data_IF_380701297364
#
_entry.id   IF_380701297364
#
_cell.length_a   1.000
_cell.length_b   1.000
_cell.length_c   1.000
_cell.angle_alpha   90.00
_cell.angle_beta   90.00
_cell.angle_gamma   90.00
#
_symmetry.space_group_name_H-M   'P 1'
#
loop_
_entity.id
_entity.type
_entity.pdbx_description
1 polymer ?
#
# COMPACT_ATOMS: atom_id res chain seq x y z
N UNK A 1 -64.01 -13.32 -78.95
CA UNK A 1 -62.64 -13.10 -79.21
C UNK A 1 -61.88 -13.15 -77.67
N UNK A 2 -61.17 -13.86 -77.44
CA UNK A 2 -59.93 -14.06 -76.92
C UNK A 2 -59.29 -15.02 -76.09
N UNK A 3 -58.56 -15.88 -76.25
CA UNK A 3 -57.77 -17.16 -76.53
C UNK A 3 -57.08 -17.02 -75.15
N UNK A 4 -57.28 -17.88 -74.02
CA UNK A 4 -56.87 -19.40 -73.89
C UNK A 4 -54.83 -19.23 -73.29
N UNK A 5 -54.29 -19.08 -72.23
CA UNK A 5 -53.50 -20.12 -71.39
C UNK A 5 -54.25 -20.72 -70.27
N UNK A 6 -54.23 -22.29 -69.80
CA UNK A 6 -52.92 -23.03 -69.91
C UNK A 6 -53.02 -23.94 -69.06
N UNK A 7 -53.25 -24.76 -68.30
CA UNK A 7 -53.32 -25.15 -67.29
C UNK A 7 -52.12 -26.42 -67.39
N UNK A 8 -51.54 -26.46 -65.96
CA UNK A 8 -50.68 -27.87 -65.67
C UNK A 8 -50.02 -27.59 -64.42
N UNK A 9 -50.46 -28.93 -63.55
CA UNK A 9 -50.25 -29.10 -61.65
C UNK A 9 -48.83 -29.29 -61.60
N UNK A 10 -49.36 -28.86 -59.99
CA UNK A 10 -48.48 -29.43 -59.60
C UNK A 10 -48.77 -30.71 -58.57
N UNK A 11 -48.64 -31.90 -57.74
CA UNK A 11 -48.82 -32.70 -56.77
C UNK A 11 -47.88 -32.20 -55.01
N UNK A 12 -48.41 -32.45 -54.25
CA UNK A 12 -47.42 -32.81 -52.78
C UNK A 12 -46.39 -32.39 -52.57
N UNK A 13 -46.21 -32.30 -51.01
CA UNK A 13 -45.18 -32.05 -50.36
C UNK A 13 -44.87 -31.38 -49.17
N UNK A 14 -45.30 -31.90 -47.65
CA UNK A 14 -45.04 -31.92 -46.57
C UNK A 14 -45.39 -30.64 -45.96
N UNK A 15 -45.81 -30.76 -45.15
CA UNK A 15 -46.25 -29.59 -43.83
C UNK A 15 -45.34 -29.99 -42.47
N UNK A 16 -44.56 -28.70 -42.19
CA UNK A 16 -44.72 -28.47 -40.95
C UNK A 16 -44.47 -26.96 -40.39
N UNK A 17 -45.59 -26.75 -39.47
CA UNK A 17 -45.74 -25.12 -38.97
C UNK A 17 -44.87 -24.32 -38.50
N UNK A 18 -44.36 -23.16 -39.30
CA UNK A 18 -43.76 -21.79 -38.78
C UNK A 18 -44.82 -21.35 -37.98
N UNK A 19 -44.83 -21.32 -36.47
CA UNK A 19 -45.48 -19.62 -35.89
C UNK A 19 -43.89 -18.80 -35.47
N UNK A 20 -44.69 -17.76 -36.01
CA UNK A 20 -43.56 -16.46 -35.96
C UNK A 20 -43.85 -15.83 -34.29
N UNK A 21 -42.93 -15.41 -33.70
CA UNK A 21 -42.70 -15.19 -32.46
C UNK A 21 -41.80 -13.45 -32.48
N UNK A 22 -42.26 -12.38 -32.59
CA UNK A 22 -41.50 -10.85 -32.69
C UNK A 22 -40.22 -11.27 -31.87
N UNK A 23 -39.33 -9.83 -32.36
CA UNK A 23 -38.28 -9.95 -31.34
C UNK A 23 -38.37 -9.14 -30.53
N UNK A 24 -37.47 -9.85 -29.07
CA UNK A 24 -37.39 -9.00 -28.14
C UNK A 24 -36.05 -7.81 -28.07
N UNK A 25 -35.90 -6.94 -28.21
CA UNK A 25 -34.82 -5.73 -27.79
C UNK A 25 -34.12 -6.90 -26.62
N UNK A 26 -32.99 -6.93 -26.64
CA UNK A 26 -31.81 -7.30 -25.52
C UNK A 26 -30.86 -6.35 -25.84
N UNK A 27 -30.98 -4.78 -25.90
CA UNK A 27 -29.76 -3.89 -25.62
C UNK A 27 -28.83 -4.16 -24.41
N UNK A 28 -28.02 -5.31 -24.37
CA UNK A 28 -26.96 -5.53 -23.57
C UNK A 28 -26.03 -4.78 -24.08
N UNK A 29 -25.18 -3.67 -23.42
CA UNK A 29 -24.19 -2.58 -23.46
C UNK A 29 -22.61 -3.26 -23.03
N UNK A 30 -23.27 -4.82 -23.48
CA UNK A 30 -21.58 -5.88 -22.97
C UNK A 30 -20.78 -6.07 -24.85
N UNK A 31 -20.17 -4.82 -24.94
CA UNK A 31 -18.79 -4.40 -25.32
C UNK A 31 -18.09 -6.05 -25.11
N UNK A 32 -18.48 -6.70 -26.30
CA UNK A 32 -17.37 -8.02 -26.60
C UNK A 32 -16.26 -7.24 -26.79
N UNK A 33 -15.11 -7.64 -25.86
CA UNK A 33 -13.75 -7.19 -26.14
C UNK A 33 -12.81 -8.82 -26.96
N UNK A 34 -12.38 -8.53 -27.72
CA UNK A 34 -11.65 -9.88 -28.51
C UNK A 34 -10.33 -10.63 -27.11
N UNK A 35 -11.14 -11.54 -26.96
CA UNK A 35 -9.96 -12.28 -25.51
C UNK A 35 -8.27 -12.56 -26.83
N UNK A 36 -7.48 -11.56 -26.09
CA UNK A 36 -5.94 -12.36 -26.37
C UNK A 36 -5.45 -13.72 -25.23
N UNK A 37 -5.13 -14.62 -26.14
CA UNK A 37 -5.05 -15.63 -25.31
C UNK A 37 -4.08 -15.77 -24.37
N UNK A 38 -3.72 -14.42 -23.45
CA UNK A 38 -3.13 -14.06 -22.80
C UNK A 38 -3.64 -13.86 -21.38
N UNK A 39 -3.94 -14.42 -20.46
CA UNK A 39 -4.29 -14.53 -19.33
C UNK A 39 -5.91 -13.49 -18.96
N UNK A 40 -7.01 -14.22 -18.68
CA UNK A 40 -8.23 -13.26 -18.21
C UNK A 40 -8.54 -12.70 -17.45
N UNK A 41 -9.43 -11.49 -17.38
CA UNK A 41 -9.67 -10.21 -16.72
C UNK A 41 -9.86 -10.29 -15.17
N UNK A 42 -9.89 -11.84 -14.81
CA UNK A 42 -10.30 -11.95 -13.28
C UNK A 42 -8.53 -12.49 -12.88
N UNK A 43 -7.23 -12.15 -13.11
CA UNK A 43 -5.93 -12.58 -12.16
C UNK A 43 -5.81 -11.32 -12.58
N UNK A 44 -6.17 -9.81 -13.09
CA UNK A 44 -6.30 -8.61 -12.66
C UNK A 44 -6.90 -8.36 -10.82
N UNK A 45 -7.74 -8.96 -10.97
CA UNK A 45 -8.24 -8.80 -9.10
C UNK A 45 -7.38 -9.11 -8.02
N UNK A 46 -6.27 -10.20 -8.76
CA UNK A 46 -5.72 -10.61 -7.47
C UNK A 46 -4.35 -10.28 -7.11
N UNK A 47 -3.62 -9.47 -7.76
CA UNK A 47 -2.11 -9.35 -7.92
C UNK A 47 -1.93 -9.02 -6.42
N UNK A 48 -0.86 -8.92 -5.69
CA UNK A 48 -0.84 -8.41 -4.42
C UNK A 48 0.23 -7.85 -4.67
N UNK A 49 -0.09 -7.08 -3.29
CA UNK A 49 0.01 -5.59 -3.42
C UNK A 49 1.24 -5.18 -2.52
N UNK A 50 2.45 -4.47 -2.77
CA UNK A 50 3.20 -3.77 -1.85
C UNK A 50 3.41 -2.55 -1.91
N UNK A 51 3.09 -1.94 -0.33
CA UNK A 51 2.55 -0.40 -0.34
C UNK A 51 4.10 0.02 0.15
N UNK A 52 5.04 0.88 -0.52
CA UNK A 52 6.17 1.76 0.12
C UNK A 52 6.50 2.88 0.75
N UNK A 53 7.21 2.63 1.82
CA UNK A 53 6.49 4.25 2.55
C UNK A 53 7.76 4.93 1.94
N UNK A 54 7.59 6.26 2.26
CA UNK A 54 8.52 7.37 1.72
C UNK A 54 8.70 8.28 2.74
N UNK A 55 9.71 9.06 2.88
CA UNK A 55 9.89 10.06 3.86
C UNK A 55 10.79 10.43 4.28
N UNK A 56 11.32 11.19 5.15
CA UNK A 56 12.19 11.84 6.46
C UNK A 56 12.43 10.68 7.88
N UNK A 57 12.83 10.49 8.49
CA UNK A 57 12.76 10.25 9.55
C UNK A 57 11.97 11.25 10.61
N UNK A 58 11.08 10.48 11.63
CA UNK A 58 10.17 11.45 12.31
C UNK A 58 8.70 11.88 11.46
N UNK A 59 8.19 11.21 10.63
CA UNK A 59 7.56 11.78 9.14
C UNK A 59 6.10 10.94 9.67
N UNK A 60 6.15 10.55 10.63
CA UNK A 60 4.78 9.54 10.80
C UNK A 60 4.92 8.14 10.13
N UNK A 61 5.49 7.39 8.98
CA UNK A 61 5.61 6.33 8.50
C UNK A 61 5.21 5.27 9.17
N UNK A 62 5.93 4.42 10.34
CA UNK A 62 5.64 3.74 11.08
C UNK A 62 4.16 3.78 11.50
N UNK A 63 3.79 4.46 12.00
CA UNK A 63 2.45 4.94 12.26
C UNK A 63 1.12 4.80 11.56
N UNK A 64 1.25 5.34 10.40
CA UNK A 64 0.51 5.03 9.13
C UNK A 64 0.83 3.62 9.15
N UNK A 65 1.93 2.93 8.69
CA UNK A 65 2.26 1.64 8.17
C UNK A 65 1.10 0.71 8.99
N UNK A 66 1.29 0.74 10.61
CA UNK A 66 0.85 0.03 11.55
C UNK A 66 -0.87 0.15 11.17
N UNK A 67 -1.46 1.31 11.99
CA UNK A 67 -2.79 1.83 11.22
C UNK A 67 -3.60 1.42 10.17
N UNK A 68 -2.60 1.29 8.88
CA UNK A 68 -3.14 0.94 7.53
C UNK A 68 -2.72 -0.89 7.64
N UNK A 69 -2.28 -0.86 8.12
CA UNK A 69 -2.18 -3.07 8.36
C UNK A 69 -3.65 -3.07 8.91
N UNK A 70 -3.55 -2.29 10.40
CA UNK A 70 -4.64 -3.15 10.88
C UNK A 70 -5.99 -2.71 10.37
N UNK A 71 -6.32 -1.40 9.49
CA UNK A 71 -7.29 -1.13 8.83
C UNK A 71 -7.89 -2.24 7.63
N UNK A 72 -6.53 -2.31 6.87
CA UNK A 72 -6.78 -3.80 5.55
C UNK A 72 -6.84 -4.86 6.46
N UNK A 73 -6.83 -5.64 7.27
CA UNK A 73 -6.66 -6.64 8.13
C UNK A 73 -8.41 -6.69 9.17
N UNK A 74 -9.14 -5.74 8.88
CA UNK A 74 -10.18 -5.39 9.63
C UNK A 74 -10.77 -5.51 8.70
N UNK A 75 -10.57 -5.35 7.41
CA UNK A 75 -11.80 -4.98 6.29
C UNK A 75 -11.63 -6.78 5.61
N UNK A 76 -10.71 -7.92 5.71
CA UNK A 76 -10.58 -9.34 5.79
C UNK A 76 -9.41 -9.17 4.62
N UNK A 77 -8.46 -7.94 4.52
CA UNK A 77 -7.10 -8.26 3.47
C UNK A 77 -6.44 -8.83 3.96
N UNK A 78 -6.03 -9.81 3.92
CA UNK A 78 -4.62 -10.12 4.81
C UNK A 78 -3.05 -9.64 4.75
N UNK A 79 -2.72 -8.57 5.67
CA UNK A 79 -1.67 -7.23 5.40
C UNK A 79 -0.81 -7.71 6.51
N UNK A 80 0.72 -7.89 6.07
CA UNK A 80 1.82 -7.28 7.14
C UNK A 80 2.83 -6.55 6.46
N UNK A 81 3.59 -5.74 7.54
CA UNK A 81 4.31 -4.76 8.05
C UNK A 81 5.64 -5.19 7.91
N UNK A 82 6.97 -4.72 6.74
CA UNK A 82 7.95 -5.26 6.63
C UNK A 82 9.17 -4.32 7.03
N UNK A 83 9.21 -4.41 8.63
CA UNK A 83 10.05 -2.40 9.03
C UNK A 83 11.69 -2.94 8.50
N UNK A 84 12.22 -2.27 7.59
CA UNK A 84 13.66 -2.35 7.57
C UNK A 84 14.61 -2.14 8.78
N UNK A 85 14.16 -1.10 10.05
CA UNK A 85 14.62 -1.06 11.39
C UNK A 85 14.48 -2.25 11.80
N UNK A 86 13.62 -3.23 11.80
CA UNK A 86 14.10 -4.10 12.75
C UNK A 86 14.65 -5.06 11.98
N UNK A 87 14.91 -5.39 10.69
CA UNK A 87 15.89 -6.12 10.07
C UNK A 87 17.62 -5.89 10.26
N UNK A 88 17.60 -3.99 10.19
CA UNK A 88 18.93 -3.80 10.77
C UNK A 88 19.12 -4.01 12.12
N UNK A 89 18.41 -4.16 12.75
CA UNK A 89 18.37 -4.83 14.84
C UNK A 89 18.70 -6.20 14.90
N UNK A 90 18.29 -7.10 13.69
CA UNK A 90 18.73 -8.28 13.97
C UNK A 90 20.10 -9.15 14.34
N UNK A 91 20.05 -10.09 15.22
CA UNK A 91 21.40 -10.47 16.17
C UNK A 91 22.87 -10.71 15.17
N UNK A 92 22.22 -11.06 13.73
CA UNK A 92 23.27 -11.09 12.77
C UNK A 92 24.20 -9.40 12.44
N UNK A 93 23.43 -8.87 12.92
CA UNK A 93 24.60 -7.03 12.61
C UNK A 93 24.39 -6.73 14.42
N UNK A 94 24.46 -7.38 15.08
CA UNK A 94 24.42 -7.01 16.67
C UNK A 94 25.73 -6.36 17.30
N UNK A 95 26.49 -6.06 16.01
CA UNK A 95 27.90 -5.13 16.55
C UNK A 95 27.37 -3.60 16.21
N UNK A 96 26.27 -4.19 15.48
CA UNK A 96 25.75 -2.31 14.82
C UNK A 96 24.91 -2.20 15.71
N UNK A 97 24.27 -2.82 16.85
CA UNK A 97 23.02 -1.98 17.70
C UNK A 97 23.88 -1.22 18.58
N UNK A 98 25.18 -1.13 19.01
CA UNK A 98 25.92 -0.32 19.86
C UNK A 98 26.17 0.97 18.81
N UNK A 99 26.78 0.31 17.49
CA UNK A 99 27.19 1.61 16.54
C UNK A 99 26.06 2.27 15.73
N UNK A 100 24.89 1.50 15.02
CA UNK A 100 24.44 1.79 14.30
C UNK A 100 23.04 2.80 14.02
N UNK A 101 22.79 3.13 15.66
CA UNK A 101 21.87 3.93 16.12
C UNK A 101 21.96 5.58 16.16
N UNK A 102 23.83 5.89 16.06
CA UNK A 102 24.23 7.07 15.67
C UNK A 102 24.15 7.56 14.41
N UNK A 103 23.72 8.80 14.46
CA UNK A 103 24.07 9.63 13.05
C UNK A 103 24.91 9.43 12.11
N UNK A 104 25.90 9.35 12.68
CA UNK A 104 27.14 8.35 11.63
C UNK A 104 27.08 7.40 10.98
N UNK A 105 26.43 6.47 11.52
CA UNK A 105 25.84 5.51 10.64
C UNK A 105 25.34 5.99 9.49
N UNK A 106 23.91 7.13 9.60
CA UNK A 106 23.40 7.43 8.84
C UNK A 106 23.80 8.31 7.56
N UNK A 107 25.25 8.59 8.00
CA UNK A 107 25.72 9.23 6.48
C UNK A 107 25.65 9.02 5.48
N UNK A 108 25.56 9.93 4.62
CA UNK A 108 25.98 9.59 3.07
C UNK A 108 27.06 8.88 2.51
N UNK A 109 28.11 9.33 3.45
CA UNK A 109 29.52 9.07 3.17
C UNK A 109 30.17 7.56 4.12
N UNK A 110 29.07 6.99 4.35
CA UNK A 110 29.78 5.87 5.25
C UNK A 110 29.41 4.99 4.35
N UNK A 111 30.09 4.28 3.90
CA UNK A 111 30.24 3.10 2.79
C UNK A 111 29.60 1.77 3.45
N UNK A 112 30.51 1.60 4.81
CA UNK A 112 30.35 0.50 5.27
C UNK A 112 28.90 0.49 5.72
N UNK A 113 28.09 1.64 6.38
CA UNK A 113 27.06 1.21 6.96
C UNK A 113 25.81 1.61 5.75
N UNK A 114 26.27 2.06 4.55
CA UNK A 114 24.95 2.13 3.74
C UNK A 114 25.27 0.15 3.23
N UNK A 115 26.00 -0.38 2.64
CA UNK A 115 26.07 -1.64 2.68
C UNK A 115 25.15 -2.40 3.64
N UNK A 116 25.30 -2.46 4.85
CA UNK A 116 24.40 -3.03 6.11
C UNK A 116 23.50 -2.58 5.50
N UNK A 117 22.97 -1.02 5.06
CA UNK A 117 21.56 -0.54 5.17
C UNK A 117 20.79 -1.02 4.07
N UNK A 118 21.56 -1.12 2.90
CA UNK A 118 21.15 -2.35 1.46
C UNK A 118 20.81 -3.86 1.54
N UNK A 119 21.96 -4.10 2.43
CA UNK A 119 21.73 -5.71 2.81
C UNK A 119 19.98 -5.82 3.75
N UNK A 120 20.24 -4.79 5.09
CA UNK A 120 18.74 -4.75 5.57
C UNK A 120 17.49 -5.24 5.10
N UNK A 121 17.76 -3.64 3.44
CA UNK A 121 16.65 -3.79 2.66
C UNK A 121 16.15 -5.23 2.06
N UNK A 122 17.41 -5.24 1.73
CA UNK A 122 17.11 -6.62 0.37
C UNK A 122 16.58 -7.93 1.14
N UNK A 123 17.07 -8.54 2.89
CA UNK A 123 16.48 -9.30 3.40
C UNK A 123 15.23 -9.00 3.59
N UNK A 124 14.70 -7.50 4.16
CA UNK A 124 13.47 -7.75 4.28
C UNK A 124 12.39 -7.44 2.80
N UNK A 125 12.98 -7.27 1.67
CA UNK A 125 12.51 -7.31 0.54
C UNK A 125 12.11 -8.93 -0.43
N UNK A 126 13.15 -9.83 0.36
CA UNK A 126 12.86 -10.98 0.08
C UNK A 126 11.86 -11.74 0.81
N UNK A 127 11.59 -11.54 1.79
CA UNK A 127 10.83 -11.83 3.40
C UNK A 127 9.84 -11.64 2.56
N UNK A 128 9.74 -10.38 2.34
CA UNK A 128 8.06 -9.50 1.54
C UNK A 128 7.63 -10.72 0.55
N UNK A 129 8.90 -10.89 -0.43
CA UNK A 129 8.30 -11.62 -1.56
C UNK A 129 7.90 -12.97 -1.54
N UNK A 130 8.48 -13.70 -0.40
CA UNK A 130 8.17 -14.97 -0.10
C UNK A 130 6.97 -14.77 0.63
N UNK A 131 6.34 -14.30 1.75
CA UNK A 131 5.18 -13.75 2.11
C UNK A 131 4.08 -13.66 1.31
N UNK A 132 4.29 -12.54 0.42
CA UNK A 132 3.35 -12.54 -0.84
C UNK A 132 3.01 -14.07 -1.67
N UNK A 133 4.00 -14.55 -1.99
CA UNK A 133 3.90 -16.03 -3.12
C UNK A 133 3.24 -17.01 -2.46
N UNK A 134 3.88 -17.23 -1.15
CA UNK A 134 3.57 -18.00 -0.12
C UNK A 134 1.22 -18.13 0.40
N UNK A 135 1.22 -16.68 0.09
CA UNK A 135 -0.06 -16.33 0.46
C UNK A 135 -0.53 -15.96 2.07
N UNK A 136 0.64 -15.98 2.70
CA UNK A 136 0.87 -15.78 3.80
C UNK A 136 0.07 -14.51 4.27
N UNK A 137 0.40 -13.15 3.05
CA UNK A 137 -0.24 -12.03 2.97
C UNK A 137 -0.48 -12.08 1.56
N UNK A 138 -1.87 -11.03 1.24
CA UNK A 138 -1.96 -10.11 -0.03
C UNK A 138 -1.96 -8.65 -0.13
N UNK A 139 -1.07 -8.34 1.16
CA UNK A 139 -0.69 -6.65 0.86
C UNK A 139 0.52 -7.14 2.09
N UNK A 140 1.86 -6.11 1.27
CA UNK A 140 3.07 -5.50 1.88
C UNK A 140 3.09 -4.43 2.33
N UNK A 141 3.43 -4.19 3.25
CA UNK A 141 3.66 -2.54 3.94
C UNK A 141 5.30 -2.49 3.98
N UNK A 142 6.11 -2.44 3.38
CA UNK A 142 7.65 -1.67 3.24
C UNK A 142 7.74 -1.33 3.90
N UNK A 143 8.00 -0.89 5.16
CA UNK A 143 8.42 0.39 6.35
C UNK A 143 9.65 0.79 6.16
N UNK A 144 10.18 1.93 5.52
CA UNK A 144 11.43 2.39 5.57
C UNK A 144 11.29 3.77 4.90
N UNK A 145 12.86 4.56 4.86
CA UNK A 145 12.63 6.09 4.47
C UNK A 145 12.75 6.03 2.81
N UNK A 146 13.63 5.00 2.08
CA UNK A 146 13.15 5.28 0.43
C UNK A 146 13.86 6.63 0.18
N UNK A 147 14.32 7.42 0.37
CA UNK A 147 14.70 9.16 0.28
C UNK A 147 14.99 9.32 -1.14
N UNK A 148 15.35 7.83 -1.49
CA UNK A 148 16.38 8.39 -2.99
C UNK A 148 15.28 8.11 -4.31
N UNK A 149 15.56 8.24 -5.40
CA UNK A 149 15.12 7.99 -6.43
C UNK A 149 15.47 6.09 -6.81
N UNK A 150 17.07 6.36 -6.44
CA UNK A 150 17.62 4.95 -7.30
C UNK A 150 16.96 3.74 -6.17
N UNK A 151 16.85 4.44 -4.82
CA UNK A 151 16.02 3.09 -3.95
C UNK A 151 14.76 2.81 -4.53
N UNK A 152 13.85 3.63 -4.52
CA UNK A 152 12.39 3.56 -5.21
C UNK A 152 12.46 2.69 -6.45
N UNK A 153 13.27 2.98 -7.37
CA UNK A 153 13.38 2.13 -8.71
C UNK A 153 13.93 0.87 -8.69
N UNK A 154 15.12 0.94 -7.76
CA UNK A 154 15.42 -0.85 -7.13
C UNK A 154 14.04 -1.28 -6.54
N UNK A 155 13.24 -0.75 -5.80
CA UNK A 155 11.87 -1.61 -5.33
C UNK A 155 11.22 -2.02 -6.35
N UNK A 156 10.78 -0.70 -7.18
CA UNK A 156 9.96 -0.42 -8.61
C UNK A 156 9.93 -2.03 -9.43
N UNK A 157 11.84 -2.37 -9.54
CA UNK A 157 12.12 -3.38 -10.44
C UNK A 157 11.55 -4.81 -10.03
N UNK A 158 12.65 -4.50 -8.70
CA UNK A 158 11.79 -5.56 -7.84
C UNK A 158 10.49 -6.24 -8.06
N UNK A 159 9.86 -4.90 -7.57
CA UNK A 159 8.19 -5.93 -7.79
C UNK A 159 7.52 -5.66 -9.42
N UNK A 160 7.92 -5.22 -10.18
CA UNK A 160 7.76 -5.72 -11.55
C UNK A 160 8.39 -7.16 -11.87
N UNK A 161 9.72 -7.58 -11.75
CA UNK A 161 10.56 -8.92 -11.95
C UNK A 161 9.58 -9.89 -11.41
N UNK A 162 8.69 -9.43 -9.94
CA UNK A 162 8.38 -10.61 -9.35
C UNK A 162 6.77 -10.46 -9.19
N UNK A 163 5.69 -9.83 -10.74
CA UNK A 163 4.43 -9.57 -10.89
C UNK A 163 3.49 -8.95 -9.80
N UNK A 164 4.67 -7.89 -8.88
CA UNK A 164 3.75 -7.32 -7.27
C UNK A 164 3.41 -6.06 -8.23
N UNK A 165 2.14 -5.81 -7.49
CA UNK A 165 1.92 -4.30 -7.69
C UNK A 165 2.21 -3.17 -6.89
N UNK A 166 3.18 -2.18 -7.41
CA UNK A 166 3.77 -1.16 -6.22
C UNK A 166 2.60 -0.28 -6.00
N UNK A 167 2.84 0.61 -5.02
CA UNK A 167 1.92 1.33 -4.16
C UNK A 167 3.01 2.55 -3.47
N UNK A 168 3.55 4.08 -4.00
CA UNK A 168 4.10 4.62 -2.93
C UNK A 168 3.44 5.58 -1.96
N UNK A 169 3.70 4.99 -0.68
CA UNK A 169 3.13 6.09 0.36
C UNK A 169 4.23 7.79 1.08
N UNK A 170 4.41 8.57 0.72
CA UNK A 170 5.39 9.33 1.39
C UNK A 170 4.73 10.18 2.16
N UNK A 171 5.02 10.35 3.51
CA UNK A 171 4.92 11.46 4.63
C UNK A 171 5.65 12.79 4.25
N UNK A 172 5.21 13.60 3.82
CA UNK A 172 6.01 14.76 4.32
C UNK A 172 5.27 15.27 5.06
N UNK A 173 5.95 16.15 6.21
CA UNK A 173 5.81 17.09 7.17
C UNK A 173 6.99 17.96 7.63
N UNK A 174 6.44 19.35 7.33
CA UNK A 174 7.23 20.34 7.64
C UNK A 174 7.28 21.01 8.89
N UNK A 175 5.79 20.78 9.84
CA UNK A 175 5.29 21.34 10.91
C UNK A 175 6.22 20.83 12.18
N UNK A 176 7.25 21.61 12.61
CA UNK A 176 8.53 21.30 13.67
C UNK A 176 7.84 21.21 15.15
N UNK A 177 6.51 21.20 15.11
CA UNK A 177 5.26 20.83 16.45
C UNK A 177 5.30 18.87 16.61
N UNK A 178 5.23 19.08 14.96
CA UNK A 178 4.50 17.16 14.98
C UNK A 178 6.22 16.40 15.06
N UNK A 179 7.03 17.55 13.95
CA UNK A 179 8.15 16.38 14.05
C UNK A 179 8.61 16.29 15.54
N UNK A 180 8.92 17.02 16.44
CA UNK A 180 9.52 17.02 17.82
C UNK A 180 8.58 16.43 18.93
N UNK A 181 7.69 15.98 18.69
CA UNK A 181 6.39 15.44 19.20
C UNK A 181 6.96 14.26 18.99
N UNK A 182 7.07 13.64 17.53
CA UNK A 182 7.16 12.41 17.42
C UNK A 182 8.54 12.01 17.20
N UNK A 183 9.35 12.97 17.44
CA UNK A 183 10.84 12.39 18.19
C UNK A 183 10.73 11.88 19.39
N UNK A 184 10.22 12.69 20.41
CA UNK A 184 9.94 12.98 21.82
C UNK A 184 9.47 11.65 21.81
N UNK A 185 8.32 11.35 21.61
CA UNK A 185 7.34 10.41 21.92
C UNK A 185 7.78 8.59 21.66
N UNK A 186 8.28 8.82 20.26
CA UNK A 186 8.35 7.07 19.40
C UNK A 186 10.12 7.19 19.40
N UNK A 187 10.90 8.40 19.59
CA UNK A 187 11.95 7.66 19.07
C UNK A 187 13.27 8.33 20.30
N UNK A 188 13.05 8.63 21.10
CA UNK A 188 13.84 8.61 22.53
C UNK A 188 14.03 7.56 23.06
N UNK A 189 12.55 7.15 23.43
CA UNK A 189 12.14 5.70 23.54
C UNK A 189 12.40 4.44 22.48
N UNK A 190 12.97 4.51 21.96
CA UNK A 190 13.68 3.08 20.83
C UNK A 190 14.31 2.70 21.04
N UNK A 191 14.52 0.69 20.76
CA UNK A 191 15.53 0.10 20.69
C UNK A 191 16.65 0.72 20.19
N UNK A 192 16.85 1.62 19.55
CA UNK A 192 18.10 2.66 19.00
C UNK A 192 18.77 3.40 20.06
N UNK A 193 18.01 3.81 21.21
CA UNK A 193 18.26 4.98 22.05
C UNK A 193 18.48 4.20 23.57
N UNK A 194 17.72 3.26 24.03
CA UNK A 194 17.42 2.77 25.02
C UNK A 194 18.01 2.27 25.87
N UNK A 195 18.72 2.62 26.99
CA UNK A 195 19.93 2.27 27.39
C UNK A 195 21.41 2.81 27.25
N UNK A 196 21.68 3.62 26.09
CA UNK A 196 22.69 4.15 25.65
C UNK A 196 23.41 5.85 26.07
N UNK A 197 21.89 6.37 25.81
CA UNK A 197 22.07 7.69 25.74
C UNK A 197 21.18 8.14 26.34
N UNK A 198 21.20 9.70 27.34
CA UNK A 198 19.78 10.58 27.34
C UNK A 198 19.08 10.92 26.59
N UNK A 199 17.85 11.01 26.86
CA UNK A 199 17.03 11.84 26.25
C UNK A 199 17.20 12.98 25.33
N UNK A 200 17.80 13.77 25.97
CA UNK A 200 18.17 15.18 24.70
C UNK A 200 19.72 14.33 24.01
N UNK A 201 20.75 13.69 24.43
CA UNK A 201 21.51 12.94 23.68
C UNK A 201 20.65 11.88 22.38
N UNK A 202 19.82 11.45 23.08
CA UNK A 202 19.02 10.91 21.70
C UNK A 202 18.41 11.84 20.44
N UNK A 203 17.61 12.82 21.20
CA UNK A 203 16.87 14.02 20.26
C UNK A 203 18.41 14.43 19.67
N UNK A 204 19.68 15.13 19.73
CA UNK A 204 20.61 15.44 19.39
C UNK A 204 21.03 14.77 17.92
N UNK A 205 21.07 13.68 18.65
CA UNK A 205 21.38 12.59 17.64
C UNK A 205 20.47 12.55 16.28
N UNK A 206 19.67 12.41 16.51
CA UNK A 206 18.43 11.90 15.72
C UNK A 206 18.26 13.15 15.02
N UNK A 207 18.15 14.17 15.57
CA UNK A 207 18.26 15.08 14.74
C UNK A 207 19.75 15.59 13.57
N UNK A 208 20.46 15.24 13.59
CA UNK A 208 21.88 15.14 13.11
C UNK A 208 21.46 13.59 11.97
N UNK A 209 20.82 12.99 12.40
CA UNK A 209 20.13 11.83 11.71
C UNK A 209 19.25 12.31 10.31
N UNK A 210 18.45 12.92 11.01
CA UNK A 210 17.22 13.44 9.63
C UNK A 210 18.18 14.83 8.79
N UNK A 211 19.21 15.74 8.95
CA UNK A 211 19.75 16.05 8.37
C UNK A 211 20.72 15.10 7.73
N UNK A 212 21.20 13.99 7.40
CA UNK A 212 22.21 12.98 7.01
C UNK A 212 21.01 12.62 5.82
N UNK A 213 20.21 12.29 6.21
CA UNK A 213 18.93 11.85 4.80
C UNK A 213 18.56 13.07 4.37
N UNK A 214 18.25 14.29 4.99
CA UNK A 214 17.61 15.90 3.75
C UNK A 214 18.72 15.84 3.23
N UNK A 215 20.07 15.57 2.72
CA UNK A 215 21.53 16.11 2.32
C UNK A 215 20.99 15.01 0.94
N UNK A 216 20.33 13.79 0.72
CA UNK A 216 19.87 13.01 -0.52
C UNK A 216 18.42 12.80 -0.62
N UNK A 217 18.13 13.71 -0.15
CA UNK A 217 16.03 13.32 -0.14
C UNK A 217 15.77 13.66 -1.22
N UNK A 218 15.24 13.04 -2.38
CA UNK A 218 14.24 13.76 -3.48
C UNK A 218 12.87 13.04 -3.08
N UNK A 219 12.09 13.86 -2.61
CA UNK A 219 10.86 13.74 -2.53
C UNK A 219 9.79 12.98 -4.23
N UNK A 220 9.30 12.26 -3.71
CA UNK A 220 7.98 11.89 -5.32
C UNK A 220 7.79 13.12 -5.83
N UNK A 221 7.57 12.85 -7.15
CA UNK A 221 7.53 13.85 -8.45
C UNK A 221 6.72 13.52 -9.26
N UNK A 222 5.74 14.06 -9.65
CA UNK A 222 4.10 13.82 -11.01
C UNK A 222 5.52 13.62 -12.19
N UNK A 223 6.18 14.59 -12.34
CA UNK A 223 7.15 14.39 -13.63
C UNK A 223 8.44 13.45 -13.40
N UNK A 224 9.19 14.03 -12.23
CA UNK A 224 10.18 12.20 -12.59
C UNK A 224 9.70 11.24 -12.06
N UNK A 225 8.83 10.92 -11.47
CA UNK A 225 8.10 9.86 -11.13
C UNK A 225 6.40 9.48 -11.88
N UNK A 226 6.75 10.01 -13.27
CA UNK A 226 5.34 9.78 -13.74
C UNK A 226 4.61 8.50 -13.86
N UNK A 227 5.55 7.30 -13.83
CA UNK A 227 4.96 6.03 -14.13
C UNK A 227 4.66 5.24 -13.09
N UNK A 228 5.30 5.94 -11.79
CA UNK A 228 4.72 5.41 -10.16
C UNK A 228 3.10 5.44 -9.82
N UNK A 229 2.84 4.71 -9.30
CA UNK A 229 1.41 5.20 -7.91
C UNK A 229 1.91 5.74 -7.32
N UNK A 230 1.66 6.27 -6.56
CA UNK A 230 1.70 7.27 -5.53
C UNK A 230 0.76 8.12 -4.79
N UNK A 231 0.79 8.22 -3.55
CA UNK A 231 -0.33 9.15 -2.60
C UNK A 231 1.15 10.51 -1.51
N UNK A 232 1.15 11.71 -1.96
CA UNK A 232 1.81 12.02 -0.42
C UNK A 232 1.03 12.92 -0.01
N UNK A 233 1.02 12.04 1.34
CA UNK A 233 0.33 12.61 3.15
C UNK A 233 1.14 14.03 3.64
N UNK A 234 0.83 14.90 3.60
CA UNK A 234 1.68 16.31 3.56
C UNK A 234 0.86 17.13 5.40
N UNK A 235 1.95 17.18 5.79
CA UNK A 235 1.58 18.16 6.93
C UNK A 235 0.36 16.96 8.33
N UNK A 236 0.42 15.81 8.11
CA UNK A 236 0.02 14.86 8.83
C UNK A 236 -1.87 15.08 8.29
N UNK A 237 -1.66 14.72 7.26
CA UNK A 237 -3.08 15.14 6.67
C UNK A 237 -3.92 15.88 6.48
N UNK A 238 -2.78 17.10 6.31
CA UNK A 238 -3.97 18.80 5.69
C UNK A 238 -4.23 18.56 4.72
N UNK A 239 -3.45 18.09 4.02
CA UNK A 239 -3.69 17.87 2.45
C UNK A 239 -3.01 16.71 1.76
N UNK A 240 -3.27 16.63 0.24
CA UNK A 240 -2.65 14.87 -0.32
C UNK A 240 -2.38 15.92 -1.76
N UNK A 241 -1.68 14.53 -2.23
CA UNK A 241 -1.72 14.74 -3.87
C UNK A 241 -1.41 13.21 -4.03
N UNK A 242 -2.44 12.60 -5.19
CA UNK A 242 -2.42 11.39 -5.68
C UNK A 242 -2.44 11.38 -6.84
N UNK A 243 -1.46 9.93 -7.01
CA UNK A 243 -1.04 10.21 -8.85
C UNK A 243 -0.87 8.77 -9.53
N UNK A 244 -1.45 8.62 -10.73
CA UNK A 244 -1.80 6.95 -11.12
C UNK A 244 -2.16 5.97 -10.24
N UNK A 245 -3.35 6.19 -9.94
CA UNK A 245 -3.95 4.96 -8.37
C UNK A 245 -4.87 4.17 -9.29
N UNK A 246 -4.03 2.21 -9.11
CA UNK A 246 -4.37 1.69 -10.19
C UNK A 246 -5.43 0.28 -8.93
N UNK A 247 -6.33 0.30 -9.57
CA UNK A 247 -7.09 -1.00 -8.81
C UNK A 247 -8.05 -0.64 -7.46
N UNK A 248 -8.28 -1.76 -6.83
CA UNK A 248 -9.13 -1.13 -5.66
C UNK A 248 -8.74 -1.34 -4.38
N UNK A 249 -7.44 -1.58 -3.98
CA UNK A 249 -6.82 -1.76 -2.90
C UNK A 249 -6.26 -0.90 -2.69
N UNK A 250 -5.18 0.23 -3.70
CA UNK A 250 -5.01 1.37 -3.36
C UNK A 250 -6.03 2.59 -3.44
N UNK A 251 -6.75 2.27 -4.36
CA UNK A 251 -8.20 3.63 -4.22
C UNK A 251 -9.04 3.05 -2.54
N UNK A 252 -8.72 1.88 -1.83
CA UNK A 252 -8.75 2.13 -0.20
C UNK A 252 -7.80 2.21 0.57
N UNK A 253 -6.68 2.11 0.24
CA UNK A 253 -5.70 2.81 0.85
C UNK A 253 -5.74 4.26 0.77
N UNK A 254 -5.74 5.26 -0.53
CA UNK A 254 -6.42 6.10 -0.52
C UNK A 254 -7.14 7.47 -0.04
N UNK A 255 -8.50 6.33 0.05
CA UNK A 255 -9.76 6.70 1.06
C UNK A 255 -9.11 6.70 2.63
N UNK A 256 -8.54 5.61 2.93
CA UNK A 256 -8.32 5.30 4.44
C UNK A 256 -7.80 6.78 4.56
N UNK A 257 -6.25 7.07 4.06
CA UNK A 257 -4.97 7.98 4.58
C UNK A 257 -5.67 9.20 4.63
N UNK A 258 -6.86 9.45 3.81
CA UNK A 258 -7.54 10.66 3.80
C UNK A 258 -8.16 10.49 5.03
N UNK A 259 -9.18 10.07 5.45
CA UNK A 259 -9.72 10.18 6.76
C UNK A 259 -9.09 9.83 8.06
N UNK A 260 -8.37 9.01 7.81
CA UNK A 260 -7.45 8.79 9.29
C UNK A 260 -6.10 10.42 9.59
N UNK A 261 -7.04 10.27 11.43
CA UNK A 261 -6.08 11.28 11.91
C UNK A 261 -4.45 10.89 12.41
N UNK A 262 -3.80 11.68 12.45
CA UNK A 262 -2.39 11.01 12.70
C UNK A 262 -2.17 11.88 13.66
N UNK A 263 -2.45 12.93 14.35
CA UNK A 263 -2.75 13.59 15.47
C UNK A 263 -3.32 12.78 16.96
N UNK A 264 -2.74 12.48 17.96
CA UNK A 264 -3.32 12.35 19.26
C UNK A 264 -4.76 12.86 19.72
N UNK A 265 -5.32 11.51 20.24
CA UNK A 265 -6.76 12.24 20.51
C UNK A 265 -7.44 10.55 21.36
N UNK A 266 -8.33 11.02 22.32
CA UNK A 266 -9.23 10.29 23.09
C UNK A 266 -10.49 9.40 21.87
N UNK A 267 -10.71 8.29 22.57
CA UNK A 267 -12.09 8.18 21.91
C UNK A 267 -12.54 7.19 23.15
N UNK A 268 -14.04 7.68 23.49
CA UNK A 268 -14.78 6.94 24.94
C UNK A 268 -16.05 6.19 24.12
N UNK A 269 -15.83 4.48 24.48
CA UNK A 269 -16.50 3.51 23.92
C UNK A 269 -17.49 3.43 25.21
N UNK A 270 -18.68 3.26 25.43
CA UNK A 270 -19.67 2.62 26.94
C UNK A 270 -20.65 1.75 26.19
N UNK A 271 -21.27 0.97 26.22
CA UNK A 271 -22.39 0.37 26.48
C UNK A 271 -23.45 1.29 26.54
N UNK A 272 -24.46 1.05 26.04
CA UNK A 272 -26.14 1.73 27.21
C UNK A 272 -25.86 0.85 28.72
N UNK A 273 -26.72 1.49 29.73
CA UNK A 273 -26.95 1.50 30.51
C UNK A 273 -27.50 0.74 30.73
N UNK A 274 -27.65 -0.30 32.23
CA UNK A 274 -28.45 -1.61 32.54
C UNK A 274 -29.76 -1.80 31.97
N UNK A 275 -29.80 -2.55 31.25
CA UNK A 275 -31.69 -2.76 30.75
C UNK A 275 -32.47 -3.51 31.02
N UNK A 276 -33.26 -3.43 31.10
CA UNK A 276 -34.52 -4.90 31.43
C UNK A 276 -34.05 -6.15 31.32
N UNK A 277 -33.59 -6.34 29.94
CA UNK A 277 -33.15 -7.46 29.07
C UNK A 277 -32.02 -7.91 30.07
N UNK A 278 -31.06 -6.96 30.03
CA UNK A 278 -29.52 -7.11 30.95
C UNK A 278 -30.18 -8.07 32.09
N UNK A 279 -31.03 -7.41 32.76
CA UNK A 279 -31.46 -7.92 34.08
C UNK A 279 -31.91 -9.60 34.24
N UNK A 280 -33.01 -9.21 32.79
CA UNK A 280 -33.20 -11.01 32.54
C UNK A 280 -32.74 -11.67 32.11
N UNK A 281 -31.32 -11.76 31.75
CA UNK A 281 -30.49 -12.32 30.87
C UNK A 281 -30.69 -12.66 29.88
N UNK A 282 -31.36 -11.90 28.92
CA UNK A 282 -31.96 -11.78 27.24
C UNK A 282 -31.04 -11.29 26.42
N UNK A 283 -31.16 -11.55 25.40
CA UNK A 283 -29.92 -11.31 23.93
C UNK A 283 -31.17 -10.24 23.39
N UNK A 284 -30.32 -8.97 22.83
CA UNK A 284 -31.30 -8.11 21.17
C UNK A 284 -32.02 -7.06 22.17
#
# INVERSE_FOLDING_TARGET
>A
MMSSIGALTPPEGVLSNGVTTAPSDDTSTKRKVAHSHEHGFSDQVRIPNVIVMVGLPARGKTYISKKLCRYLNWIGIKTKVFNVGEYRRTEANAADAVHGANASFFSPNNAAALKVRNESARRAMNDMADSLKSGACNVAIFDATNTTRERRQTINDFCQKNWLRCFFIESVCDDERIIDSNITDVKVNSPDYKGLMSAEQAKEDFLKRIENYKQQYQPLDEQDDSDLSFIKVINAGRSFFVHNVQGHVQSRVVYFLMNIHLLPRSIFLTRHGESEYNAMGRLG
#
